data_IF_322461818546
#
_entry.id   IF_322461818546
#
_cell.length_a   1.000
_cell.length_b   1.000
_cell.length_c   1.000
_cell.angle_alpha   90.00
_cell.angle_beta   90.00
_cell.angle_gamma   90.00
#
_symmetry.space_group_name_H-M   'P 1'
#
loop_
_entity.id
_entity.type
_entity.pdbx_description
1 polymer ?
#
# COMPACT_ATOMS: atom_id res chain seq x y z
N UNK A 1 -17.48 18.28 -30.50
CA UNK A 1 -16.27 17.45 -29.62
C UNK A 1 -15.37 17.93 -29.41
N UNK A 2 -15.49 19.09 -28.53
CA UNK A 2 -14.13 19.99 -27.92
C UNK A 2 -13.02 19.09 -27.72
N UNK A 3 -11.99 18.96 -27.90
CA UNK A 3 -10.74 18.30 -27.32
C UNK A 3 -10.45 19.38 -26.03
N UNK A 4 -10.91 18.40 -24.85
CA UNK A 4 -10.85 18.74 -23.40
C UNK A 4 -9.37 19.59 -23.34
N UNK A 5 -8.84 20.37 -23.40
CA UNK A 5 -7.75 21.30 -23.38
C UNK A 5 -7.82 20.89 -21.55
N UNK A 6 -6.16 20.67 -21.69
CA UNK A 6 -6.32 19.50 -20.66
C UNK A 6 -6.41 20.42 -18.77
N UNK A 7 -7.28 20.43 -18.26
CA UNK A 7 -7.93 21.21 -17.05
C UNK A 7 -6.60 20.89 -15.93
N UNK A 8 -6.43 19.43 -15.89
CA UNK A 8 -5.82 18.89 -14.37
C UNK A 8 -4.50 18.58 -14.92
N UNK A 9 -3.62 18.78 -13.68
CA UNK A 9 -1.75 18.72 -14.28
C UNK A 9 -1.33 17.38 -13.95
N UNK A 10 -1.91 16.43 -15.13
CA UNK A 10 -1.13 15.01 -15.46
C UNK A 10 -0.43 14.84 -14.98
N UNK A 11 1.01 15.56 -15.88
CA UNK A 11 2.60 15.24 -15.16
C UNK A 11 2.74 15.10 -13.62
N UNK A 12 2.52 16.20 -12.89
CA UNK A 12 2.36 16.34 -11.78
C UNK A 12 1.23 15.43 -10.45
N UNK A 13 -0.02 15.12 -10.71
CA UNK A 13 -0.73 14.11 -10.84
C UNK A 13 -0.57 12.30 -10.75
N UNK A 14 0.55 12.08 -11.99
CA UNK A 14 0.96 10.81 -12.22
C UNK A 14 2.35 10.55 -11.38
N UNK A 15 3.07 11.73 -11.40
CA UNK A 15 3.99 11.29 -10.64
C UNK A 15 3.52 11.22 -8.83
N UNK A 16 2.66 12.08 -8.66
CA UNK A 16 2.05 11.60 -7.23
C UNK A 16 1.72 9.93 -7.06
N UNK A 17 0.98 9.69 -8.01
CA UNK A 17 0.12 8.21 -8.56
C UNK A 17 0.84 7.48 -8.65
N UNK A 18 2.42 7.56 -9.01
CA UNK A 18 3.43 6.66 -9.41
C UNK A 18 3.59 5.35 -9.33
N UNK A 19 3.57 4.13 -8.66
CA UNK A 19 3.89 2.97 -8.63
C UNK A 19 5.16 3.03 -7.79
N UNK A 20 5.35 2.46 -6.33
CA UNK A 20 6.65 1.60 -5.60
C UNK A 20 7.33 1.31 -6.64
N UNK A 21 8.66 1.86 -6.85
CA UNK A 21 9.86 1.04 -7.88
C UNK A 21 10.78 0.06 -6.67
N UNK A 22 11.15 -0.99 -7.62
CA UNK A 22 12.59 -2.40 -7.01
C UNK A 22 11.89 -3.02 -6.37
N UNK A 23 12.65 -4.03 -6.46
CA UNK A 23 12.62 -4.91 -5.51
C UNK A 23 12.96 -6.31 -5.18
N UNK A 24 13.54 -6.86 -4.94
CA UNK A 24 15.18 -7.94 -4.70
C UNK A 24 14.96 -9.37 -5.53
N UNK A 25 15.27 -9.52 -6.42
CA UNK A 25 15.59 -10.55 -7.40
C UNK A 25 15.79 -11.75 -6.28
N UNK A 26 14.69 -12.75 -6.20
CA UNK A 26 15.04 -13.44 -4.88
C UNK A 26 15.37 -15.22 -6.15
N UNK A 27 14.61 -15.20 -7.16
CA UNK A 27 15.22 -16.03 -8.10
C UNK A 27 16.12 -15.55 -9.18
N UNK A 28 16.78 -16.63 -10.20
CA UNK A 28 17.76 -16.78 -11.13
C UNK A 28 17.24 -17.00 -12.11
N UNK A 29 17.09 -16.61 -13.60
CA UNK A 29 16.19 -17.06 -14.64
C UNK A 29 15.57 -15.90 -15.52
N UNK A 30 14.74 -16.28 -16.40
CA UNK A 30 13.72 -15.43 -16.98
C UNK A 30 12.39 -15.25 -16.44
N UNK A 31 11.94 -14.02 -16.25
CA UNK A 31 10.72 -14.13 -15.38
C UNK A 31 9.91 -13.14 -16.60
N UNK A 32 8.19 -13.11 -15.91
CA UNK A 32 7.24 -12.73 -16.15
C UNK A 32 7.04 -11.11 -15.38
N UNK A 33 7.06 -10.02 -15.66
CA UNK A 33 6.75 -9.22 -14.86
C UNK A 33 5.30 -8.57 -16.15
N UNK A 34 4.57 -8.52 -14.95
CA UNK A 34 3.43 -7.91 -14.91
C UNK A 34 3.33 -6.32 -15.83
N UNK A 35 3.43 -6.46 -17.54
CA UNK A 35 3.17 -4.90 -18.02
C UNK A 35 2.00 -4.66 -18.33
N UNK A 36 1.40 -3.56 -18.30
CA UNK A 36 -0.14 -3.02 -18.97
C UNK A 36 -0.16 -3.80 -20.40
N UNK A 37 -1.17 -4.37 -20.74
CA UNK A 37 -1.66 -5.81 -21.81
C UNK A 37 -1.32 -5.52 -23.07
N UNK A 38 -0.74 -6.30 -23.59
CA UNK A 38 -0.59 -6.70 -25.06
C UNK A 38 0.78 -7.28 -25.42
N UNK A 39 0.33 -8.61 -26.58
CA UNK A 39 1.73 -9.32 -26.69
C UNK A 39 2.50 -8.87 -27.42
N UNK A 40 3.16 -7.93 -27.61
CA UNK A 40 4.35 -7.23 -28.24
C UNK A 40 5.41 -6.68 -27.63
N UNK A 41 6.69 -7.40 -28.44
CA UNK A 41 8.13 -6.91 -27.75
C UNK A 41 8.46 -5.41 -27.32
N UNK A 42 9.10 -5.92 -26.54
CA UNK A 42 10.64 -5.65 -25.69
C UNK A 42 10.67 -3.99 -26.24
N UNK A 43 9.55 -3.13 -25.84
CA UNK A 43 9.83 -1.83 -25.59
C UNK A 43 9.73 -1.47 -24.12
N UNK A 44 10.07 -0.63 -23.21
CA UNK A 44 9.46 0.27 -22.05
C UNK A 44 8.48 0.66 -22.97
N UNK A 45 7.43 -0.02 -22.79
CA UNK A 45 6.05 0.79 -23.03
C UNK A 45 6.07 2.32 -21.55
N UNK A 46 6.27 3.16 -21.93
CA UNK A 46 5.65 4.46 -20.94
C UNK A 46 4.58 4.03 -20.77
N UNK A 47 3.91 3.96 -19.55
CA UNK A 47 2.42 4.04 -19.17
C UNK A 47 1.68 4.98 -19.91
N UNK A 48 0.67 4.35 -20.77
CA UNK A 48 -0.23 5.23 -20.98
C UNK A 48 -0.77 6.42 -20.82
N UNK A 49 -0.55 7.71 -20.32
CA UNK A 49 -0.55 8.92 -19.44
C UNK A 49 -2.53 8.67 -19.16
N UNK A 50 -2.85 8.99 -17.98
CA UNK A 50 -4.33 8.73 -18.11
C UNK A 50 -4.96 9.54 -18.59
N UNK A 51 -6.13 9.69 -19.52
CA UNK A 51 -7.25 11.04 -20.25
C UNK A 51 -7.50 11.61 -18.72
N UNK A 52 -7.66 12.79 -18.99
CA UNK A 52 -8.53 13.75 -18.06
C UNK A 52 -9.42 13.12 -16.92
N UNK A 53 -10.36 12.60 -17.95
CA UNK A 53 -11.42 12.11 -17.37
C UNK A 53 -11.01 10.65 -16.57
N UNK A 54 -10.45 10.08 -16.98
CA UNK A 54 -9.50 9.33 -15.69
C UNK A 54 -9.12 9.65 -14.70
N UNK A 55 -8.14 10.49 -14.83
CA UNK A 55 -7.38 11.35 -13.53
C UNK A 55 -8.37 12.05 -12.78
N UNK A 56 -9.29 12.84 -13.38
CA UNK A 56 -10.59 13.28 -12.70
C UNK A 56 -11.27 12.32 -11.92
N UNK A 57 -12.17 11.16 -12.56
CA UNK A 57 -12.50 10.26 -11.77
C UNK A 57 -11.46 9.53 -10.59
N UNK A 58 -10.08 8.90 -10.94
CA UNK A 58 -9.39 8.90 -9.53
C UNK A 58 -9.14 9.81 -8.77
N UNK A 59 -9.05 11.17 -9.40
CA UNK A 59 -8.91 11.86 -8.00
C UNK A 59 -9.93 12.00 -7.40
N UNK A 60 -11.45 12.05 -7.37
CA UNK A 60 -12.91 12.30 -7.17
C UNK A 60 -12.41 10.95 -5.77
N UNK A 61 -12.16 9.84 -6.60
CA UNK A 61 -12.32 8.32 -5.48
C UNK A 61 -11.36 8.66 -4.33
N UNK A 62 -10.28 8.94 -4.62
CA UNK A 62 -8.87 9.37 -3.79
C UNK A 62 -9.76 10.39 -2.82
N UNK A 63 -10.10 11.53 -2.92
CA UNK A 63 -10.40 12.72 -2.49
C UNK A 63 -12.06 12.20 -1.53
N UNK A 64 -12.36 11.25 -1.96
CA UNK A 64 -13.89 11.21 -1.13
C UNK A 64 -13.21 9.70 -0.75
N UNK A 65 -12.15 9.12 -0.55
CA UNK A 65 -11.81 8.05 0.64
C UNK A 65 -12.71 7.12 -0.19
N UNK A 66 -12.55 6.60 -1.50
CA UNK A 66 -12.73 5.38 -1.81
C UNK A 66 -12.15 4.05 -1.18
N UNK A 67 -12.81 3.08 -0.74
CA UNK A 67 -11.80 1.85 -0.52
C UNK A 67 -10.51 1.37 -0.74
N UNK A 68 -9.48 1.27 0.06
CA UNK A 68 -8.52 0.66 -0.55
C UNK A 68 -8.01 -0.91 -0.58
N UNK A 69 -8.03 -1.33 -1.59
CA UNK A 69 -7.98 -2.27 -1.99
C UNK A 69 -6.23 -2.90 -1.70
N UNK A 70 -6.62 -4.54 -1.06
CA UNK A 70 -5.41 -5.35 -1.09
C UNK A 70 -5.13 -6.28 -1.65
N UNK A 71 -3.94 -6.44 -2.53
CA UNK A 71 -3.11 -7.71 -2.92
C UNK A 71 -2.04 -7.52 -2.40
N UNK A 72 -2.15 -9.00 -1.76
CA UNK A 72 -0.60 -9.02 -0.87
C UNK A 72 -0.54 -10.79 -1.73
N UNK A 73 1.13 -10.80 -1.57
CA UNK A 73 1.66 -12.18 -1.89
C UNK A 73 2.02 -12.65 -0.16
N UNK A 74 0.99 -13.94 -0.16
CA UNK A 74 0.44 -14.57 1.61
C UNK A 74 1.49 -15.86 1.71
N UNK A 75 1.76 -16.35 0.78
CA UNK A 75 2.64 -17.35 0.99
C UNK A 75 3.63 -18.09 -0.74
N UNK A 76 4.55 -18.93 -0.52
CA UNK A 76 5.47 -19.95 -1.58
C UNK A 76 5.32 -20.72 -1.07
N UNK A 77 4.96 -21.92 -2.17
CA UNK A 77 4.94 -23.53 -1.96
C UNK A 77 5.98 -24.15 -3.09
N UNK A 78 6.38 -25.22 -2.42
CA UNK A 78 7.76 -25.58 -2.76
C UNK A 78 7.42 -27.55 -3.38
N UNK A 79 7.35 -28.18 -4.26
CA UNK A 79 6.87 -29.31 -4.54
C UNK A 79 5.31 -29.31 -4.07
N UNK A 80 5.08 -30.63 -4.81
CA UNK A 80 3.87 -31.34 -4.62
C UNK A 80 3.15 -31.57 -3.50
N UNK A 81 4.05 -31.98 -2.43
CA UNK A 81 3.76 -32.39 -1.03
C UNK A 81 2.66 -30.49 -0.90
N UNK A 82 3.77 -30.13 -0.73
CA UNK A 82 3.60 -28.35 -0.17
C UNK A 82 2.19 -27.64 -0.17
N UNK A 83 2.23 -27.91 -2.19
CA UNK A 83 1.19 -27.18 -2.72
C UNK A 83 0.06 -28.30 -2.14
N UNK A 84 -0.18 -29.55 -2.16
CA UNK A 84 -1.45 -30.16 -2.03
C UNK A 84 -1.93 -29.40 -0.54
N UNK A 85 -0.86 -29.54 0.68
CA UNK A 85 -1.56 -29.29 1.84
C UNK A 85 -2.18 -27.94 1.91
N UNK A 86 -1.30 -26.68 0.58
CA UNK A 86 -1.72 -25.39 0.70
C UNK A 86 -3.23 -24.93 0.53
N UNK A 87 -3.58 -26.20 -1.22
CA UNK A 87 -4.76 -26.01 -1.86
C UNK A 87 -5.76 -27.17 -0.41
N UNK A 88 -5.29 -27.54 0.54
CA UNK A 88 -6.44 -28.70 1.14
C UNK A 88 -6.75 -27.03 2.46
N UNK A 89 -5.69 -26.41 2.69
CA UNK A 89 -5.72 -25.37 3.35
C UNK A 89 -6.75 -24.71 2.84
N UNK A 90 -6.77 -23.86 2.01
CA UNK A 90 -7.29 -23.09 0.63
C UNK A 90 -8.81 -23.46 0.58
N UNK A 91 -8.67 -25.18 -0.01
CA UNK A 91 -10.03 -25.33 0.07
C UNK A 91 -10.63 -26.09 1.22
N UNK A 92 -10.51 -24.82 2.53
CA UNK A 92 -10.74 -25.58 3.38
C UNK A 92 -11.06 -27.25 4.06
N UNK A 93 -10.19 -28.31 3.54
CA UNK A 93 -10.12 -28.89 3.41
C UNK A 93 -11.41 -30.19 2.94
N UNK A 94 -12.07 -29.03 1.75
CA UNK A 94 -12.98 -30.42 0.82
C UNK A 94 -14.65 -29.22 1.04
N UNK A 95 -14.69 -27.86 2.21
CA UNK A 95 -15.46 -27.80 2.65
C UNK A 95 -16.25 -26.69 1.56
N UNK A 96 -14.72 -25.86 1.14
CA UNK A 96 -15.02 -24.95 0.38
C UNK A 96 -14.75 -25.11 -1.50
N UNK A 97 -15.83 -25.09 -2.41
CA UNK A 97 -15.47 -25.09 -4.07
C UNK A 97 -14.03 -23.97 -4.08
N UNK A 98 -13.62 -24.79 -4.63
CA UNK A 98 -12.18 -23.98 -5.44
C UNK A 98 -12.33 -24.01 -7.58
N UNK A 99 -12.08 -22.82 -7.51
CA UNK A 99 -12.40 -22.58 -9.10
C UNK A 99 -11.00 -22.26 -9.97
N UNK A 100 -10.83 -23.62 -10.72
CA UNK A 100 -9.71 -23.60 -11.87
C UNK A 100 -9.32 -22.69 -12.93
N UNK A 101 -8.39 -22.50 -13.15
CA UNK A 101 -8.01 -21.06 -14.46
C UNK A 101 -8.92 -22.02 -15.94
N UNK A 102 -9.35 -23.32 -15.96
CA UNK A 102 -10.15 -23.68 -16.68
C UNK A 102 -11.49 -23.95 -16.86
N UNK A 103 -11.58 -22.86 -15.46
CA UNK A 103 -13.29 -22.63 -14.69
C UNK A 103 -13.91 -24.36 -14.27
N UNK A 104 -13.13 -24.89 -14.20
CA UNK A 104 -13.50 -26.35 -13.43
C UNK A 104 -13.97 -26.11 -12.20
N UNK A 105 -14.90 -26.03 -11.58
CA UNK A 105 -15.20 -26.72 -10.11
C UNK A 105 -15.14 -27.26 -9.28
N UNK A 106 -14.30 -27.50 -8.24
CA UNK A 106 -13.49 -28.48 -7.65
C UNK A 106 -13.54 -28.44 -6.68
N UNK A 107 -14.37 -29.71 -5.67
CA UNK A 107 -14.69 -29.70 -4.09
C UNK A 107 -13.43 -31.29 -3.85
N UNK A 108 -13.64 -31.91 -4.81
CA UNK A 108 -12.61 -33.03 -4.08
C UNK A 108 -11.20 -32.83 -4.16
N UNK A 109 -11.04 -33.13 -2.61
CA UNK A 109 -9.47 -32.75 -2.18
C UNK A 109 -8.57 -34.18 -3.09
N UNK A 110 -8.86 -35.27 -3.68
CA UNK A 110 -7.83 -35.93 -4.18
C UNK A 110 -7.84 -35.64 -5.71
N UNK A 111 -8.87 -34.47 -6.25
CA UNK A 111 -8.56 -33.84 -7.69
C UNK A 111 -7.43 -32.58 -7.31
N UNK A 112 -7.54 -32.10 -6.34
CA UNK A 112 -6.67 -30.80 -5.95
C UNK A 112 -4.94 -31.41 -5.60
N UNK A 113 -4.93 -32.67 -5.10
CA UNK A 113 -3.90 -33.48 -4.88
C UNK A 113 -3.44 -33.63 -6.45
N UNK A 114 -4.06 -34.26 -7.38
CA UNK A 114 -3.94 -34.06 -9.00
C UNK A 114 -3.02 -33.03 -9.31
N UNK A 115 -3.99 -31.77 -8.93
CA UNK A 115 -3.46 -31.32 -9.81
C UNK A 115 -1.92 -30.39 -9.18
N UNK A 116 -2.06 -30.45 -7.73
CA UNK A 116 -0.56 -30.22 -7.23
C UNK A 116 0.61 -30.62 -7.84
N UNK A 117 0.45 -32.08 -7.66
CA UNK A 117 1.20 -32.61 -8.59
C UNK A 117 1.65 -32.30 -10.19
N UNK A 118 0.91 -31.82 -10.87
CA UNK A 118 0.75 -31.85 -12.12
C UNK A 118 1.79 -30.82 -12.39
N UNK A 119 1.73 -29.72 -11.32
CA UNK A 119 2.05 -28.11 -11.45
C UNK A 119 3.77 -28.02 -11.21
N UNK A 120 3.67 -29.55 -10.33
CA UNK A 120 5.54 -29.75 -9.76
C UNK A 120 6.14 -30.24 -10.32
N UNK A 121 5.15 -31.59 -11.37
CA UNK A 121 5.80 -32.22 -12.45
C UNK A 121 6.59 -31.08 -13.85
N UNK A 122 5.61 -30.17 -14.35
CA UNK A 122 6.17 -29.30 -15.28
C UNK A 122 7.17 -27.70 -14.52
N UNK A 123 6.68 -27.74 -13.06
CA UNK A 123 8.27 -26.93 -12.76
C UNK A 123 9.41 -27.94 -12.69
N UNK A 124 9.38 -29.31 -12.08
CA UNK A 124 10.31 -30.10 -12.38
C UNK A 124 11.17 -30.12 -13.97
N UNK A 125 10.10 -30.60 -14.79
CA UNK A 125 10.91 -30.48 -16.65
C UNK A 125 11.13 -29.56 -16.75
N UNK A 126 10.81 -28.12 -16.37
CA UNK A 126 11.13 -26.98 -16.76
C UNK A 126 12.70 -26.34 -15.49
N UNK A 127 13.28 -27.03 -15.17
CA UNK A 127 14.27 -26.99 -13.79
C UNK A 127 15.53 -27.62 -13.92
N UNK A 128 15.83 -27.56 -15.25
CA UNK A 128 16.96 -28.47 -16.01
C UNK A 128 18.66 -28.15 -15.18
N UNK A 129 18.52 -27.15 -13.85
CA UNK A 129 19.84 -26.71 -13.42
C UNK A 129 19.08 -27.53 -11.67
N UNK A 130 18.02 -27.75 -11.72
CA UNK A 130 17.78 -28.17 -10.21
C UNK A 130 17.45 -27.08 -9.17
N UNK A 131 17.42 -26.01 -9.55
CA UNK A 131 17.65 -24.69 -8.48
C UNK A 131 16.68 -24.76 -7.36
N UNK A 132 16.27 -24.55 -6.14
CA UNK A 132 15.56 -24.49 -5.35
C UNK A 132 15.02 -23.29 -5.87
N UNK A 133 13.07 -23.55 -5.63
CA UNK A 133 12.46 -22.52 -6.35
C UNK A 133 10.78 -22.91 -6.22
N UNK A 134 10.34 -21.94 -5.61
CA UNK A 134 9.01 -22.15 -5.16
C UNK A 134 8.14 -22.65 -6.71
N UNK A 135 7.27 -23.42 -6.35
CA UNK A 135 6.27 -24.61 -7.65
C UNK A 135 5.04 -23.35 -7.58
N UNK A 136 4.71 -22.26 -6.82
CA UNK A 136 3.60 -21.27 -6.56
C UNK A 136 3.51 -20.64 -5.82
N UNK A 137 2.89 -19.54 -6.00
CA UNK A 137 2.73 -18.52 -5.52
C UNK A 137 1.03 -18.31 -4.58
N UNK A 138 1.10 -18.16 -3.60
CA UNK A 138 -0.27 -17.73 -3.58
C UNK A 138 -0.10 -16.05 -3.20
N UNK A 139 -1.43 -15.33 -3.03
CA UNK A 139 -1.88 -14.51 -3.42
C UNK A 139 -3.29 -14.21 -2.44
N UNK A 140 -3.37 -13.23 -1.80
CA UNK A 140 -4.55 -12.90 -1.28
C UNK A 140 -5.03 -11.50 -1.74
N UNK A 141 -6.33 -11.78 -2.32
CA UNK A 141 -7.61 -10.66 -2.41
C UNK A 141 -8.35 -10.00 -2.16
N UNK A 142 -8.10 -8.86 -1.41
CA UNK A 142 -9.22 -8.36 0.05
C UNK A 142 -9.33 -6.47 -0.22
N UNK A 143 -10.57 -6.54 0.07
CA UNK A 143 -11.14 -5.14 0.42
C UNK A 143 -11.38 -4.72 1.85
N UNK A 144 -10.87 -3.94 2.56
CA UNK A 144 -11.55 -3.10 3.85
C UNK A 144 -13.57 -3.56 4.07
N UNK A 145 -13.57 -3.85 5.37
CA UNK A 145 -15.27 -4.94 5.22
C UNK A 145 -16.24 -3.35 5.52
N UNK A 146 -17.36 -3.76 4.84
CA UNK A 146 -18.38 -3.01 4.16
C UNK A 146 -19.58 -4.45 3.77
N UNK A 147 -20.19 -3.35 2.91
CA UNK A 147 -21.71 -3.96 1.74
C UNK A 147 -20.96 -4.31 0.77
N UNK A 148 -19.90 -5.44 1.08
CA UNK A 148 -18.90 -5.78 -0.47
C UNK A 148 -19.94 -7.25 -0.49
N UNK A 149 -20.85 -7.37 -1.57
CA UNK A 149 -21.22 -8.61 -2.24
C UNK A 149 -19.94 -9.46 -2.43
N UNK A 150 -20.70 -11.09 -1.01
CA UNK A 150 -18.97 -12.31 -1.33
C UNK A 150 -19.22 -12.51 -2.92
N UNK A 151 -20.34 -12.67 -3.55
CA UNK A 151 -20.24 -13.08 -4.97
C UNK A 151 -19.52 -12.26 -5.65
N UNK A 152 -20.34 -10.89 -5.83
CA UNK A 152 -19.66 -10.00 -6.91
C UNK A 152 -18.17 -9.82 -6.41
N UNK A 153 -17.12 -9.99 -5.09
CA UNK A 153 -16.07 -9.85 -5.02
C UNK A 153 -15.49 -11.03 -5.43
N UNK A 154 -15.90 -12.34 -5.74
CA UNK A 154 -15.53 -13.49 -6.54
C UNK A 154 -15.53 -13.10 -7.82
N UNK A 155 -16.41 -12.84 -8.27
CA UNK A 155 -16.81 -12.11 -9.90
C UNK A 155 -15.01 -11.48 -10.74
N UNK A 156 -15.10 -10.43 -9.42
CA UNK A 156 -14.20 -9.64 -9.67
C UNK A 156 -12.59 -9.91 -9.08
N UNK A 157 -12.35 -11.09 -8.27
CA UNK A 157 -11.23 -11.76 -8.46
C UNK A 157 -10.93 -12.81 -9.61
N UNK A 158 -12.29 -13.39 -10.39
CA UNK A 158 -12.24 -14.28 -11.17
C UNK A 158 -11.59 -13.52 -12.26
N UNK A 159 -12.35 -12.74 -12.76
CA UNK A 159 -11.89 -11.78 -13.92
C UNK A 159 -10.23 -10.90 -14.15
N UNK A 160 -9.70 -10.77 -12.92
CA UNK A 160 -8.67 -10.32 -12.29
C UNK A 160 -7.62 -11.30 -12.97
N UNK A 161 -8.18 -12.54 -12.46
CA UNK A 161 -7.10 -13.53 -12.48
C UNK A 161 -7.18 -14.12 -14.31
N UNK A 162 -8.10 -13.80 -14.81
CA UNK A 162 -8.30 -14.19 -16.10
C UNK A 162 -7.35 -13.18 -17.18
N UNK A 163 -7.35 -11.75 -16.94
CA UNK A 163 -6.77 -10.87 -17.19
C UNK A 163 -5.19 -11.08 -16.88
N UNK A 164 -4.76 -11.54 -15.99
CA UNK A 164 -3.19 -11.62 -15.45
C UNK A 164 -2.44 -12.84 -16.02
N UNK A 165 -3.46 -13.84 -15.92
CA UNK A 165 -2.97 -15.27 -16.16
C UNK A 165 -2.96 -16.47 -17.07
N UNK A 166 -4.85 -16.14 -17.48
CA UNK A 166 -5.38 -17.06 -17.95
C UNK A 166 -4.29 -17.24 -19.80
N UNK A 167 -3.53 -16.59 -20.09
CA UNK A 167 -2.63 -16.91 -21.04
C UNK A 167 -1.34 -17.95 -20.76
N UNK A 168 -1.05 -17.92 -19.94
CA UNK A 168 0.43 -18.38 -19.92
C UNK A 168 0.58 -19.31 -18.26
N UNK A 169 -0.35 -18.49 -17.86
CA UNK A 169 -0.07 -19.18 -16.16
C UNK A 169 -1.32 -20.33 -14.95
N UNK A 170 -1.03 -21.19 -14.79
CA UNK A 170 -2.01 -21.91 -14.29
C UNK A 170 -2.74 -21.40 -12.69
N UNK A 171 -4.10 -21.32 -12.49
CA UNK A 171 -4.13 -20.79 -10.89
C UNK A 171 -5.47 -21.03 -10.81
N UNK A 172 -5.57 -21.46 -9.09
CA UNK A 172 -7.10 -21.72 -8.57
C UNK A 172 -7.41 -20.25 -7.77
N UNK A 173 -8.48 -20.31 -8.08
CA UNK A 173 -9.06 -19.53 -6.62
C UNK A 173 -9.87 -20.01 -5.31
N UNK A 174 -10.56 -19.21 -4.39
CA UNK A 174 -11.81 -20.00 -3.52
C UNK A 174 -11.62 -18.38 -2.92
N UNK A 175 -13.21 -18.34 -2.54
CA UNK A 175 -13.87 -17.26 -1.68
C UNK A 175 -13.94 -17.69 -0.43
N UNK A 176 -13.40 -16.54 0.99
CA UNK A 176 -13.02 -17.31 2.18
C UNK A 176 -14.55 -15.82 2.79
N UNK A 177 -15.09 -16.56 3.76
CA UNK A 177 -16.27 -15.32 3.91
C UNK A 177 -16.13 -15.80 5.43
N UNK A 178 -15.41 -16.96 5.85
CA UNK A 178 -15.62 -17.10 7.61
C UNK A 178 -14.58 -16.01 8.56
N UNK A 179 -13.97 -14.88 7.58
CA UNK A 179 -13.83 -14.05 8.51
C UNK A 179 -14.68 -12.67 8.73
N UNK A 180 -13.89 -11.60 9.18
CA UNK A 180 -14.80 -10.45 9.50
C UNK A 180 -14.77 -9.70 8.06
N UNK A 181 -13.82 -10.01 7.24
CA UNK A 181 -13.63 -9.08 5.64
C UNK A 181 -13.45 -10.69 4.80
N UNK A 182 -14.63 -11.08 3.48
CA UNK A 182 -14.77 -11.48 2.63
C UNK A 182 -13.53 -11.15 2.07
N UNK A 183 -12.65 -12.31 1.08
CA UNK A 183 -11.38 -12.45 0.71
C UNK A 183 -11.13 -13.66 -0.35
N UNK A 184 -10.63 -13.41 -1.25
CA UNK A 184 -10.34 -14.34 -1.86
C UNK A 184 -8.59 -15.16 -1.88
N UNK A 185 -8.45 -16.33 -1.71
CA UNK A 185 -7.65 -16.68 -2.11
C UNK A 185 -7.12 -17.01 -3.64
N UNK A 186 -5.98 -16.90 -4.11
CA UNK A 186 -5.55 -17.15 -5.54
C UNK A 186 -4.14 -17.62 -5.44
N UNK A 187 -3.97 -18.82 -5.77
CA UNK A 187 -2.62 -19.60 -5.95
C UNK A 187 -2.82 -19.70 -7.70
N UNK A 188 -1.48 -19.09 -7.76
CA UNK A 188 -0.62 -18.78 -9.06
C UNK A 188 0.54 -20.29 -9.23
N UNK A 189 0.90 -20.94 -10.49
CA UNK A 189 1.88 -21.54 -10.70
C UNK A 189 2.50 -20.71 -11.15
N UNK A 190 4.41 -20.77 -10.85
CA UNK A 190 4.91 -19.89 -11.32
C UNK A 190 5.98 -20.79 -12.32
N UNK A 191 5.82 -21.24 -12.75
CA UNK A 191 6.37 -21.80 -14.37
C UNK A 191 4.65 -21.59 -14.93
N UNK A 192 5.42 -20.96 -16.39
CA UNK A 192 4.02 -20.56 -17.52
C UNK A 192 4.50 -21.66 -18.45
N UNK A 193 3.23 -21.77 -18.99
CA UNK A 193 3.46 -22.58 -20.35
C UNK A 193 3.86 -22.28 -21.09
N UNK A 194 4.59 -21.14 -21.21
CA UNK A 194 5.78 -20.41 -22.43
C UNK A 194 6.91 -20.30 -21.70
N UNK A 195 7.20 -21.32 -20.74
CA UNK A 195 9.15 -21.46 -19.43
C UNK A 195 8.98 -20.40 -19.39
N UNK A 196 8.31 -19.31 -19.30
CA UNK A 196 8.99 -17.72 -18.41
C UNK A 196 8.17 -18.17 -16.89
N UNK A 197 8.82 -17.78 -15.71
CA UNK A 197 8.66 -17.98 -14.30
C UNK A 197 7.97 -16.74 -13.90
N UNK A 198 6.61 -16.51 -13.27
CA UNK A 198 5.80 -15.55 -12.50
C UNK A 198 6.52 -15.19 -11.35
N UNK A 199 7.25 -14.10 -11.22
CA UNK A 199 7.37 -13.32 -10.14
C UNK A 199 7.01 -11.82 -9.90
N UNK A 200 6.59 -11.57 -8.96
CA UNK A 200 5.75 -9.99 -9.48
C UNK A 200 6.93 -9.16 -8.21
N UNK A 201 7.69 -8.35 -8.89
CA UNK A 201 8.03 -7.11 -7.72
C UNK A 201 6.66 -5.81 -7.51
N UNK A 202 7.51 -5.31 -6.78
CA UNK A 202 6.48 -4.27 -6.04
C UNK A 202 5.77 -3.66 -7.16
N UNK A 203 6.24 -3.07 -8.29
CA UNK A 203 5.40 -2.81 -9.26
C UNK A 203 4.34 -3.29 -9.91
N UNK A 204 4.61 -4.65 -10.10
CA UNK A 204 4.10 -5.80 -10.62
C UNK A 204 2.77 -5.88 -9.58
N UNK A 205 2.91 -5.71 -8.28
CA UNK A 205 1.84 -5.66 -7.37
C UNK A 205 1.07 -4.51 -7.25
N UNK A 206 1.25 -3.52 -7.82
CA UNK A 206 0.40 -2.29 -7.44
C UNK A 206 -0.22 -2.53 -8.70
N UNK A 207 0.28 -2.83 -9.77
CA UNK A 207 -0.50 -2.51 -11.14
C UNK A 207 -1.58 -3.85 -10.90
N UNK A 208 -1.57 -4.97 -10.01
CA UNK A 208 -2.04 -5.94 -9.77
C UNK A 208 -3.40 -5.32 -8.79
N UNK A 209 -3.26 -4.41 -7.72
CA UNK A 209 -4.14 -3.77 -7.07
C UNK A 209 -4.92 -2.73 -7.88
N UNK A 210 -4.12 -2.07 -8.88
CA UNK A 210 -4.88 -1.31 -9.83
C UNK A 210 -6.10 -2.23 -10.68
N UNK A 211 -6.05 -3.37 -11.24
CA UNK A 211 -6.30 -4.16 -11.95
C UNK A 211 -7.71 -4.66 -11.19
N UNK A 212 -7.48 -5.23 -9.89
CA UNK A 212 -8.33 -5.67 -9.29
C UNK A 212 -9.41 -4.15 -8.70
N UNK A 213 -9.24 -3.38 -8.71
CA UNK A 213 -9.65 -2.12 -8.33
C UNK A 213 -10.74 -1.80 -9.20
N UNK A 214 -10.05 -1.69 -10.56
CA UNK A 214 -10.76 -1.89 -11.70
C UNK A 214 -11.97 -1.97 -11.90
N UNK A 215 -11.43 -3.84 -11.82
CA UNK A 215 -12.38 -4.91 -12.18
C UNK A 215 -13.91 -4.94 -10.77
N UNK A 216 -12.85 -4.18 -9.39
CA UNK A 216 -14.25 -4.28 -8.46
C UNK A 216 -15.77 -3.10 -9.28
N UNK A 217 -15.21 -1.96 -9.77
CA UNK A 217 -15.38 -1.03 -10.36
C UNK A 217 -16.50 -1.10 -11.32
N UNK A 218 -16.00 -2.32 -12.38
CA UNK A 218 -16.44 -3.10 -13.37
C UNK A 218 -18.29 -3.39 -12.94
N UNK A 219 -18.24 -3.37 -12.07
CA UNK A 219 -19.33 -3.88 -10.85
C UNK A 219 -20.36 -3.40 -9.65
N UNK A 220 -19.92 -2.30 -9.62
CA UNK A 220 -20.07 -1.24 -9.03
C UNK A 220 -19.61 -1.30 -7.64
N UNK A 221 -19.05 -2.15 -7.15
CA UNK A 221 -18.06 -1.90 -5.92
C UNK A 221 -17.15 -0.60 -5.96
N UNK A 222 -17.02 0.49 -5.22
CA UNK A 222 -16.23 1.34 -4.83
C UNK A 222 -15.37 0.70 -4.15
N UNK A 223 -14.05 1.08 -5.44
CA UNK A 223 -12.33 0.49 -5.49
C UNK A 223 -11.48 1.61 -5.74
N UNK A 224 -10.45 1.79 -4.87
CA UNK A 224 -9.15 2.66 -5.55
C UNK A 224 -8.19 1.62 -5.06
N UNK A 225 -7.39 1.58 -5.61
CA UNK A 225 -5.79 1.33 -5.90
C UNK A 225 -4.35 2.14 -5.59
N UNK A 226 -4.31 3.37 -4.88
CA UNK A 226 -3.02 4.13 -4.66
C UNK A 226 -1.79 3.46 -3.58
N UNK A 227 -0.54 4.45 -4.19
CA UNK A 227 0.19 4.45 -3.49
C UNK A 227 -0.37 5.03 -1.67
N UNK A 228 0.57 4.26 -0.68
CA UNK A 228 0.22 5.09 0.69
C UNK A 228 0.68 6.49 0.67
N UNK A 229 1.55 7.07 -0.03
CA UNK A 229 1.99 8.35 -0.13
C UNK A 229 1.06 9.47 -0.83
N UNK A 230 0.25 8.67 -1.46
CA UNK A 230 -0.62 9.73 -2.50
C UNK A 230 -1.72 10.24 -1.72
N UNK A 231 -1.97 9.52 -0.54
CA UNK A 231 -3.32 9.78 0.75
C UNK A 231 -2.42 10.80 2.03
N UNK A 232 -0.86 11.36 1.91
CA UNK A 232 -0.43 11.88 2.77
C UNK A 232 0.19 10.99 4.08
N UNK A 233 -0.22 9.62 4.00
CA UNK A 233 0.14 8.78 4.80
C UNK A 233 2.10 8.14 4.83
N UNK A 234 2.91 9.29 5.41
CA UNK A 234 4.34 8.91 5.86
C UNK A 234 4.50 7.52 6.56
N UNK A 235 3.70 7.84 7.44
CA UNK A 235 4.16 6.85 8.89
C UNK A 235 4.17 5.69 8.19
N UNK A 236 5.32 5.02 8.78
CA UNK A 236 5.21 3.44 8.87
C UNK A 236 4.44 2.69 9.50
N UNK A 237 3.60 1.48 9.16
CA UNK A 237 2.50 0.57 10.39
C UNK A 237 3.81 -0.17 11.17
N UNK A 238 3.70 -0.82 12.12
CA UNK A 238 4.33 -1.73 12.77
C UNK A 238 4.30 -2.63 11.86
N UNK A 239 5.23 -3.50 12.10
CA UNK A 239 5.48 -5.07 11.18
C UNK A 239 4.38 -5.90 11.57
N UNK A 240 3.79 -6.62 11.18
CA UNK A 240 2.25 -7.58 11.66
C UNK A 240 3.27 -8.83 12.73
N UNK A 241 4.61 -8.78 11.89
CA UNK A 241 5.59 -9.92 13.29
C UNK A 241 5.83 -9.57 14.28
N UNK A 242 5.75 -7.87 14.47
CA UNK A 242 6.13 -7.73 16.03
C UNK A 242 5.03 -7.23 16.82
N UNK A 243 3.68 -7.16 15.56
CA UNK A 243 1.77 -7.38 16.61
C UNK A 243 1.94 -8.57 17.10
N UNK A 244 2.01 -9.80 15.96
CA UNK A 244 1.84 -11.35 16.64
C UNK A 244 2.36 -11.87 17.76
N UNK A 245 4.05 -11.31 17.59
CA UNK A 245 4.98 -11.24 18.48
C UNK A 245 4.34 -10.61 19.93
N UNK A 246 3.85 -9.60 20.14
CA UNK A 246 3.25 -8.74 21.30
C UNK A 246 1.74 -9.61 21.75
N UNK A 247 1.36 -9.60 20.63
CA UNK A 247 -0.20 -10.82 20.98
C UNK A 247 0.56 -11.98 21.98
N UNK A 248 1.29 -12.68 21.42
CA UNK A 248 1.42 -14.02 21.99
C UNK A 248 2.32 -13.69 23.10
N UNK A 249 3.47 -13.10 23.63
CA UNK A 249 4.05 -12.40 24.67
C UNK A 249 2.65 -12.02 25.65
N UNK A 250 1.92 -11.07 25.38
CA UNK A 250 0.81 -10.92 25.63
C UNK A 250 -0.07 -11.91 26.87
N UNK A 251 -0.35 -12.76 25.91
CA UNK A 251 -0.67 -14.57 26.85
C UNK A 251 0.07 -14.23 28.07
N UNK A 252 1.32 -14.49 27.95
CA UNK A 252 1.85 -14.64 29.01
C UNK A 252 2.41 -13.17 30.10
N UNK A 253 1.74 -12.15 30.28
CA UNK A 253 1.49 -10.89 30.74
C UNK A 253 2.61 -10.00 30.18
N UNK A 254 3.10 -10.42 29.40
CA UNK A 254 4.89 -9.65 28.48
C UNK A 254 4.08 -8.95 27.40
N UNK A 255 4.82 -7.60 27.33
CA UNK A 255 4.38 -6.68 25.75
C UNK A 255 5.30 -6.16 25.70
N UNK A 256 5.64 -5.86 24.34
CA UNK A 256 6.79 -5.23 23.36
C UNK A 256 6.60 -3.59 23.51
N UNK A 257 7.38 -2.78 24.44
CA UNK A 257 7.62 -1.59 24.57
C UNK A 257 7.43 -0.69 23.21
N UNK A 258 6.92 -0.66 22.17
CA UNK A 258 6.94 -0.63 20.99
C UNK A 258 6.70 0.85 20.97
N UNK A 259 5.86 2.09 21.78
CA UNK A 259 5.78 3.10 22.23
C UNK A 259 6.87 3.93 23.00
N UNK A 260 7.18 3.18 23.87
CA UNK A 260 8.56 3.42 24.89
C UNK A 260 9.50 3.95 24.08
N UNK A 261 9.77 2.49 23.24
CA UNK A 261 11.05 2.51 21.51
C UNK A 261 10.30 3.72 21.19
N UNK A 262 9.60 4.03 20.81
CA UNK A 262 9.51 5.73 19.59
C UNK A 262 9.31 6.57 20.48
N UNK A 263 9.16 7.16 21.87
CA UNK A 263 9.49 8.21 22.86
C UNK A 263 11.07 8.44 23.17
N UNK A 264 11.56 7.05 23.25
CA UNK A 264 13.05 7.28 23.38
C UNK A 264 14.12 7.73 22.09
N UNK A 265 13.12 6.89 20.70
CA UNK A 265 13.90 7.46 19.60
C UNK A 265 13.97 9.03 19.36
N UNK A 266 12.49 9.35 19.43
CA UNK A 266 11.73 10.86 19.31
C UNK A 266 13.07 11.55 20.61
N UNK A 267 13.05 11.33 21.63
CA UNK A 267 14.03 11.90 22.74
C UNK A 267 15.19 12.08 22.52
N UNK A 268 16.12 10.61 21.91
CA UNK A 268 17.44 11.17 21.15
C UNK A 268 17.47 12.23 19.97
N UNK A 269 16.29 11.80 19.14
CA UNK A 269 16.41 13.17 18.18
C UNK A 269 15.96 14.90 18.38
N UNK A 270 15.11 14.40 19.58
CA UNK A 270 15.31 16.39 19.73
C UNK A 270 16.36 16.79 21.16
N UNK A 271 17.16 15.87 21.39
CA UNK A 271 18.57 16.02 22.05
C UNK A 271 19.85 16.35 21.58
N UNK A 272 19.46 15.55 20.11
CA UNK A 272 20.77 16.04 19.45
C UNK A 272 21.37 17.40 18.62
N UNK A 273 22.52 17.37 19.11
CA UNK A 273 22.93 19.06 18.93
C UNK A 273 23.52 18.99 17.35
N UNK A 274 23.53 17.69 16.25
CA UNK A 274 23.55 17.62 14.93
C UNK A 274 21.80 16.84 14.53
N UNK A 275 20.98 18.02 13.74
CA UNK A 275 20.29 17.24 13.46
C UNK A 275 19.43 16.58 12.04
N UNK A 276 20.66 15.79 12.08
CA UNK A 276 21.07 15.05 10.65
C UNK A 276 19.27 14.27 10.48
N UNK A 277 18.80 15.01 9.92
CA UNK A 277 17.62 14.34 9.13
C UNK A 277 17.98 12.80 8.34
N UNK A 278 17.53 11.57 8.66
CA UNK A 278 17.77 10.28 8.12
C UNK A 278 17.72 10.86 6.27
N UNK A 279 18.27 10.64 5.79
CA UNK A 279 17.92 10.66 4.30
C UNK A 279 17.13 10.14 3.56
N UNK A 280 16.15 9.35 4.35
CA UNK A 280 14.77 8.44 4.06
C UNK A 280 13.57 9.77 4.67
N UNK A 281 14.13 10.57 5.68
CA UNK A 281 12.97 11.71 6.56
C UNK A 281 12.64 12.49 5.44
N UNK A 282 13.82 13.28 5.20
CA UNK A 282 14.26 14.29 3.55
C UNK A 282 13.54 14.17 2.69
N UNK A 283 13.69 12.83 1.96
CA UNK A 283 12.84 11.97 0.92
C UNK A 283 11.17 11.55 1.36
N UNK A 284 10.94 11.71 2.09
CA UNK A 284 9.70 11.86 2.32
C UNK A 284 9.03 12.98 2.20
N UNK A 285 9.40 14.05 3.17
CA UNK A 285 9.03 15.41 3.27
C UNK A 285 9.16 15.85 1.85
N UNK A 286 10.30 15.84 1.08
CA UNK A 286 10.11 16.63 -0.50
C UNK A 286 9.00 15.76 -1.24
N UNK A 287 8.75 14.76 -1.17
CA UNK A 287 7.95 13.74 -1.73
C UNK A 287 6.72 13.93 -1.60
N UNK A 288 6.40 14.69 -0.10
CA UNK A 288 5.01 14.86 0.25
C UNK A 288 4.49 16.01 -0.09
N UNK A 289 5.47 17.05 0.04
CA UNK A 289 5.72 18.36 -0.30
C UNK A 289 5.16 18.22 -1.96
N UNK A 290 5.94 17.72 -2.77
CA UNK A 290 5.51 17.43 -3.94
C UNK A 290 3.82 16.88 -4.36
N UNK A 291 3.62 16.10 -3.56
CA UNK A 291 2.35 15.14 -3.49
C UNK A 291 0.72 16.48 -3.30
N UNK A 292 1.36 16.91 -2.66
CA UNK A 292 0.58 18.39 -2.07
C UNK A 292 0.51 19.03 -2.98
N UNK A 293 1.51 19.87 -3.43
CA UNK A 293 2.02 20.45 -4.47
C UNK A 293 0.47 20.18 -5.58
N UNK A 294 0.84 18.84 -6.21
CA UNK A 294 -0.20 18.31 -7.58
C UNK A 294 -1.37 17.95 -7.17
N UNK A 295 -2.03 18.31 -5.99
CA UNK A 295 -3.68 18.29 -5.69
C UNK A 295 -3.72 19.90 -5.91
N UNK A 296 -2.72 20.75 -4.60
CA UNK A 296 -3.21 21.94 -5.13
C UNK A 296 -3.27 22.90 -6.34
N UNK A 297 -2.54 21.98 -7.32
CA UNK A 297 -2.42 22.71 -8.64
C UNK A 297 -3.39 22.09 -9.20
N UNK A 298 -4.18 21.15 -9.21
CA UNK A 298 -5.32 20.61 -10.00
C UNK A 298 -6.69 21.25 -9.09
N UNK A 299 -6.42 21.40 -7.87
CA UNK A 299 -7.58 22.39 -7.23
C UNK A 299 -8.10 23.52 -7.89
N UNK A 300 -6.41 24.22 -7.82
CA UNK A 300 -6.51 25.75 -8.32
C UNK A 300 -6.97 25.74 -10.60
N UNK A 301 -6.84 24.29 -10.91
CA UNK A 301 -6.90 24.30 -12.00
C UNK A 301 -8.15 24.07 -12.51
N UNK A 302 -9.29 23.46 -11.55
CA UNK A 302 -10.36 22.95 -11.39
C UNK A 302 -11.41 24.27 -10.98
N UNK A 303 -10.88 24.83 -9.72
CA UNK A 303 -11.39 26.48 -9.71
C UNK A 303 -11.60 27.06 -10.64
N UNK A 304 -10.48 27.69 -11.31
CA UNK A 304 -10.28 28.25 -12.65
C UNK A 304 -11.42 28.49 -13.94
N UNK A 305 -11.77 27.06 -14.10
CA UNK A 305 -12.98 26.81 -15.04
C UNK A 305 -14.43 27.65 -14.82
N UNK A 306 -14.47 27.61 -13.17
CA UNK A 306 -16.20 28.24 -12.99
C UNK A 306 -17.26 27.58 -13.25
N UNK A 307 -17.17 26.29 -13.92
CA UNK A 307 -18.03 25.21 -13.53
C UNK A 307 -18.56 25.04 -11.75
N UNK A 308 -19.52 24.52 -11.67
CA UNK A 308 -20.41 24.32 -10.44
C UNK A 308 -19.83 22.51 -9.84
N UNK A 309 -19.66 22.24 -10.89
CA UNK A 309 -18.81 20.45 -10.55
C UNK A 309 -17.36 20.38 -10.15
N UNK A 310 -16.64 21.20 -11.14
CA UNK A 310 -15.17 21.32 -10.66
C UNK A 310 -14.73 22.36 -9.62
N UNK A 311 -15.71 23.46 -9.48
CA UNK A 311 -15.62 24.24 -7.76
C UNK A 311 -16.29 23.52 -6.84
N UNK A 312 -16.60 22.27 -7.05
CA UNK A 312 -17.12 21.22 -5.57
C UNK A 312 -16.08 20.53 -5.61
N UNK A 313 -15.51 20.15 -6.98
CA UNK A 313 -14.34 18.79 -6.68
C UNK A 313 -12.96 19.38 -6.13
N UNK A 314 -12.52 21.00 -6.40
CA UNK A 314 -11.79 22.02 -6.08
C UNK A 314 -11.84 22.10 -4.21
N UNK A 315 -13.39 22.49 -3.91
CA UNK A 315 -13.33 22.19 -2.44
C UNK A 315 -13.29 20.77 -1.75
N UNK A 316 -13.32 19.74 -2.48
CA UNK A 316 -13.17 18.42 -1.72
C UNK A 316 -11.80 18.36 -1.44
N UNK A 317 -11.19 18.78 -2.49
CA UNK A 317 -9.31 18.51 -2.58
C UNK A 317 -8.61 19.82 -1.50
N UNK A 318 -9.53 21.10 -1.70
CA UNK A 318 -8.75 21.64 -0.20
C UNK A 318 -9.38 21.22 0.96
N UNK A 319 -10.58 20.08 1.51
CA UNK A 319 -10.54 19.81 2.36
C UNK A 319 -9.61 18.43 3.08
N UNK A 320 -9.96 17.49 1.47
CA UNK A 320 -8.45 16.47 1.91
C UNK A 320 -6.89 16.57 2.23
N UNK A 321 -7.04 18.14 1.44
CA UNK A 321 -5.07 18.08 1.78
C UNK A 321 -5.50 18.78 3.64
N UNK A 322 -6.06 19.56 3.69
CA UNK A 322 -6.18 20.09 5.59
C UNK A 322 -5.77 18.67 6.05
N UNK A 323 -7.59 17.76 5.88
CA UNK A 323 -6.87 16.39 6.71
C UNK A 323 -5.93 15.49 6.43
N UNK A 324 -4.82 16.07 5.42
CA UNK A 324 -3.88 14.99 5.33
C UNK A 324 -2.66 14.61 6.77
N UNK A 325 -2.50 13.80 7.09
CA UNK A 325 -1.51 13.87 8.01
C UNK A 325 -0.47 14.50 7.83
N UNK A 326 0.41 15.16 9.30
CA UNK A 326 1.87 15.44 8.84
C UNK A 326 2.64 14.94 7.97
N UNK A 327 3.34 14.88 7.50
CA UNK A 327 4.78 14.54 6.14
C UNK A 327 5.95 13.88 6.61
N UNK A 328 5.52 13.99 8.74
CA UNK A 328 7.07 13.49 9.34
C UNK A 328 6.62 12.13 9.55
N UNK A 329 8.07 11.27 9.54
CA UNK A 329 7.91 10.22 10.65
C UNK A 329 7.46 10.31 11.76
N UNK A 330 6.76 9.22 12.60
CA UNK A 330 6.34 9.34 14.26
C UNK A 330 7.31 9.63 14.78
N UNK A 331 8.65 9.38 14.89
CA UNK A 331 9.64 9.92 15.47
C UNK A 331 10.03 11.63 15.81
N UNK A 332 9.75 11.97 14.51
CA UNK A 332 9.69 13.35 14.16
C UNK A 332 8.55 13.94 14.59
N UNK A 333 7.52 13.33 14.23
CA UNK A 333 5.97 14.25 15.13
C UNK A 333 6.78 14.30 16.62
N UNK A 334 7.15 13.01 17.44
CA UNK A 334 7.11 13.11 18.77
C UNK A 334 7.95 13.82 18.95
N UNK A 335 9.48 14.01 18.67
CA UNK A 335 9.78 14.90 18.59
C UNK A 335 9.77 16.55 18.41
N UNK A 336 8.98 16.80 17.73
CA UNK A 336 8.67 17.81 17.56
C UNK A 336 7.85 18.26 18.72
N UNK A 337 6.48 17.56 18.89
CA UNK A 337 5.50 17.76 20.04
C UNK A 337 6.35 18.32 21.27
N UNK A 338 7.82 17.24 21.78
CA UNK A 338 8.71 17.43 23.11
C UNK A 338 9.75 18.84 22.55
N UNK A 339 9.53 19.23 22.03
CA UNK A 339 10.80 20.87 21.14
C UNK A 339 9.39 21.74 21.67
N UNK A 340 7.83 21.76 21.02
CA UNK A 340 6.91 22.40 21.27
C UNK A 340 6.61 22.71 22.61
N UNK A 341 6.47 21.47 23.32
CA UNK A 341 6.16 21.25 25.05
C UNK A 341 7.04 22.48 25.39
N UNK A 342 8.66 21.77 25.08
CA UNK A 342 9.90 22.72 25.79
C UNK A 342 9.37 24.19 25.70
N UNK A 343 9.29 24.61 24.45
CA UNK A 343 9.78 26.10 24.25
C UNK A 343 8.13 26.83 24.92
N UNK A 344 6.71 26.06 25.06
CA UNK A 344 6.23 26.83 25.32
C UNK A 344 6.26 26.88 27.36
N UNK A 345 6.62 25.41 27.49
CA UNK A 345 7.37 25.39 29.27
C UNK A 345 8.31 27.01 29.57
N UNK A 346 8.85 26.96 28.51
CA UNK A 346 9.99 27.77 28.58
C UNK A 346 9.42 29.41 28.56
N UNK A 347 8.37 29.56 27.27
CA UNK A 347 8.11 30.90 27.58
C UNK A 347 6.79 31.35 28.59
N UNK A 348 6.28 30.36 29.21
CA UNK A 348 5.62 30.42 30.32
C UNK A 348 6.47 30.19 31.76
N UNK A 349 7.92 30.38 31.53
CA UNK A 349 8.42 30.48 33.02
C UNK A 349 9.31 31.90 32.88
N UNK A 350 8.90 32.55 31.86
CA UNK A 350 9.43 34.06 31.66
C UNK A 350 8.62 34.82 32.04
N UNK A 351 8.21 35.34 33.32
CA UNK A 351 7.58 36.48 33.31
C UNK A 351 8.37 37.75 33.31
N UNK A 352 7.09 39.07 32.75
CA UNK A 352 8.19 40.32 32.13
C UNK A 352 8.98 40.63 32.95
N UNK A 353 10.29 40.80 33.22
CA UNK A 353 11.26 41.55 33.50
C UNK A 353 11.13 43.02 33.29
N UNK A 354 9.84 43.47 33.97
CA UNK A 354 9.60 44.37 34.34
C UNK A 354 10.09 44.87 35.71
N UNK A 355 10.84 45.56 36.02
CA UNK A 355 11.23 46.57 36.88
C UNK A 355 11.46 46.08 38.33
N UNK A 356 12.85 45.49 38.75
CA UNK A 356 13.07 45.23 39.90
C UNK A 356 13.38 46.37 41.09
N UNK A 357 13.11 46.28 42.03
CA UNK A 357 12.89 47.97 43.01
C UNK A 357 14.15 48.64 42.95
N UNK A 358 14.30 49.66 42.59
CA UNK A 358 15.47 50.19 42.96
C UNK A 358 15.99 50.32 44.75
N UNK A 359 17.68 49.58 44.91
CA UNK A 359 17.81 50.23 45.97
C UNK A 359 18.33 51.38 46.65
N UNK A 360 17.71 51.87 47.35
CA UNK A 360 18.12 53.55 48.28
C UNK A 360 19.81 53.46 48.62
N UNK A 361 19.78 54.95 48.10
CA UNK A 361 21.66 55.10 48.08
C UNK A 361 22.28 55.13 49.17
N UNK A 362 23.49 54.75 49.81
CA UNK A 362 24.18 54.39 51.03
C UNK A 362 24.00 55.82 52.07
N UNK A 363 23.52 55.59 52.88
CA UNK A 363 23.55 57.20 54.21
C UNK A 363 25.16 57.31 55.00
N UNK A 364 25.41 58.61 54.41
CA UNK A 364 26.55 59.27 55.18
C UNK A 364 26.39 59.92 56.43
N UNK A 365 26.33 59.64 57.51
CA UNK A 365 26.61 60.20 58.68
C UNK A 365 27.05 59.46 59.45
N UNK A 366 28.21 59.49 59.69
CA UNK A 366 28.98 60.02 60.99
C UNK A 366 29.13 59.70 62.60
N UNK A 367 30.46 59.56 63.34
CA UNK A 367 30.79 59.94 64.55
C UNK A 367 30.20 58.64 65.27
N UNK A 368 30.95 58.10 66.56
CA UNK A 368 32.13 58.23 66.49
C UNK A 368 32.99 57.24 67.07
#
# INVERSE_FOLDING_TARGET
MVEEEGILPLPSLMEAWRPPTGGKRTLRGAYVRIGRGGPGRGGQARPVPLSQAEARAKLERIVRKAPEVMVKVSGKQYGAHHLSEHFGYVARHGKLAVRSSEGEIIEDPKRLKEIARDWAMLDEAMNEHGCDRPTSLSLVLSMPGGSTDPETLQDAAHAFARILFEDNHAYILALHTDTDHPHVHLTVATEGADGTRFNPRKADLHHMRETFAHELRARGIAAEATPRRARGHVQKRVRSAALHLDARIGQVGRRLNMDELNVLRARAFAHARDEERRPQDVMALVRQKQIRGAYAEAAVALARTGEADDQALSDEIAGFLAAMPPAVSRRLALAREMIQGRQATQLAREPEGGAGPERPPPDRGRER
#
